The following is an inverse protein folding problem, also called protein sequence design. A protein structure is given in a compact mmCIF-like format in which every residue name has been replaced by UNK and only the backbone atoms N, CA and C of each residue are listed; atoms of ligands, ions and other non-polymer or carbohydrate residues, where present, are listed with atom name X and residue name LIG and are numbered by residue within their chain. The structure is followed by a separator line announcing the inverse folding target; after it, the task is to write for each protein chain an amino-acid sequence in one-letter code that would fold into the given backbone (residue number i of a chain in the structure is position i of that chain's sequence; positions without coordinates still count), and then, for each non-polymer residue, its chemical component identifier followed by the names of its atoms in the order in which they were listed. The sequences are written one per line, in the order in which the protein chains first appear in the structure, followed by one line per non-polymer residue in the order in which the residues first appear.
data_IF_222191374616
#
_entry.id   IF_222191374616
#
_cell.length_a   1.000
_cell.length_b   1.000
_cell.length_c   1.000
_cell.angle_alpha   90.00
_cell.angle_beta   90.00
_cell.angle_gamma   90.00
#
_symmetry.space_group_name_H-M   'P 1'
#
loop_
_entity.id
_entity.type
_entity.pdbx_description
1 polymer ?
#
# COMPACT_ATOMS: atom_id res chain seq x y z
N UNK A 1 12.03 55.59 -13.93
CA UNK A 1 12.69 54.00 -14.40
C UNK A 1 11.87 53.78 -12.77
N UNK A 2 11.06 52.44 -12.74
CA UNK A 2 10.73 51.34 -11.47
C UNK A 2 9.73 50.53 -12.04
N UNK A 3 10.16 49.78 -12.54
CA UNK A 3 10.01 48.34 -12.33
C UNK A 3 10.62 47.20 -12.76
N UNK A 4 11.09 46.45 -11.51
CA UNK A 4 11.76 45.09 -11.24
C UNK A 4 10.80 44.70 -9.67
N UNK A 5 10.30 44.16 -9.77
CA UNK A 5 9.72 43.57 -8.36
C UNK A 5 8.31 42.62 -8.35
N UNK A 6 8.50 41.69 -9.07
CA UNK A 6 7.36 40.71 -9.04
C UNK A 6 7.55 39.32 -10.02
N UNK A 7 8.61 38.84 -9.38
CA UNK A 7 8.80 37.08 -9.76
C UNK A 7 9.32 36.79 -8.63
N UNK A 8 8.79 36.18 -7.40
CA UNK A 8 9.57 35.43 -6.67
C UNK A 8 8.39 34.74 -5.75
N UNK A 9 7.20 34.91 -5.74
CA UNK A 9 5.93 34.21 -4.77
C UNK A 9 5.18 32.96 -5.52
N UNK A 10 5.82 32.34 -6.73
CA UNK A 10 4.40 31.72 -7.24
C UNK A 10 5.25 30.30 -6.80
N UNK A 11 6.65 30.06 -6.34
CA UNK A 11 7.12 28.76 -6.06
C UNK A 11 6.93 27.81 -5.41
N UNK A 12 6.37 29.12 -3.90
CA UNK A 12 5.69 27.99 -2.40
C UNK A 12 4.62 27.30 -2.22
N UNK A 13 3.74 28.23 -2.86
CA UNK A 13 2.52 27.81 -2.67
C UNK A 13 2.28 26.18 -3.36
N UNK A 14 2.78 25.55 -4.40
CA UNK A 14 2.29 24.82 -5.25
C UNK A 14 3.26 22.96 -4.24
N UNK A 15 4.30 23.53 -3.51
CA UNK A 15 4.73 22.32 -2.48
C UNK A 15 3.81 21.86 -1.17
N UNK A 16 3.31 23.42 -0.77
CA UNK A 16 2.27 22.47 0.07
C UNK A 16 1.33 21.79 -0.09
N UNK A 17 0.57 22.38 -1.09
CA UNK A 17 -0.47 21.76 -1.85
C UNK A 17 -0.23 19.95 -2.54
N UNK A 18 1.14 20.15 -3.24
CA UNK A 18 1.50 18.50 -3.35
C UNK A 18 1.45 17.80 -2.21
N UNK A 19 1.96 18.49 -1.12
CA UNK A 19 2.60 17.71 -0.07
C UNK A 19 1.30 17.40 0.53
N UNK A 20 0.10 17.56 1.06
CA UNK A 20 -1.08 17.55 1.41
C UNK A 20 -1.85 16.51 0.41
N UNK A 21 -1.15 16.40 -0.50
CA UNK A 21 -1.86 14.81 -1.20
C UNK A 21 -1.51 13.97 -1.49
N UNK A 22 0.13 13.71 -0.66
CA UNK A 22 1.01 12.78 -0.63
C UNK A 22 0.78 11.49 0.75
N UNK A 23 -0.34 12.03 1.22
CA UNK A 23 -0.89 11.14 2.60
C UNK A 23 -1.45 9.70 1.46
N UNK A 24 -0.92 8.82 2.16
CA UNK A 24 -0.72 7.09 1.68
C UNK A 24 -2.51 6.91 2.44
N UNK A 25 -2.57 7.21 3.35
CA UNK A 25 -4.40 7.10 3.55
C UNK A 25 -4.99 7.60 3.16
N UNK A 26 -5.18 9.20 2.13
CA UNK A 26 -6.18 9.80 1.34
C UNK A 26 -5.63 9.04 -0.40
N UNK A 27 -4.24 8.63 -0.53
CA UNK A 27 -4.33 7.88 -1.65
C UNK A 27 -5.50 6.88 -1.73
N UNK A 28 -4.88 6.18 -1.13
CA UNK A 28 -5.95 4.89 -0.72
C UNK A 28 -7.46 4.78 -0.71
N UNK A 29 -7.83 5.98 -0.44
CA UNK A 29 -9.22 6.05 -0.11
C UNK A 29 -9.63 6.95 -1.67
N UNK A 30 -8.86 7.56 -2.22
CA UNK A 30 -9.20 8.29 -3.65
C UNK A 30 -8.71 7.59 -4.27
N UNK A 31 -8.03 6.21 -4.29
CA UNK A 31 -8.26 5.38 -5.55
C UNK A 31 -9.47 5.15 -6.29
N UNK A 32 -10.70 4.63 -5.18
CA UNK A 32 -11.87 4.56 -5.77
C UNK A 32 -11.97 4.91 -6.54
N UNK A 33 -12.36 6.75 -6.35
CA UNK A 33 -12.59 7.57 -7.59
C UNK A 33 -11.77 7.99 -8.22
N UNK A 34 -10.87 7.11 -8.71
CA UNK A 34 -10.04 7.73 -10.27
C UNK A 34 -11.04 6.88 -10.96
N UNK A 35 -11.16 7.23 -12.86
CA UNK A 35 -12.02 6.59 -13.68
C UNK A 35 -11.03 5.37 -14.14
N UNK A 36 -9.90 5.34 -13.93
CA UNK A 36 -9.05 4.16 -14.20
C UNK A 36 -9.63 3.05 -12.95
N UNK A 37 -9.45 3.34 -11.83
CA UNK A 37 -9.78 2.14 -11.15
C UNK A 37 -11.93 1.55 -11.32
N UNK A 38 -12.30 2.36 -11.69
CA UNK A 38 -14.14 2.77 -11.77
C UNK A 38 -14.06 1.49 -13.30
N UNK A 39 -13.11 1.79 -14.02
CA UNK A 39 -13.21 0.80 -15.12
C UNK A 39 -12.26 -0.09 -15.13
N UNK A 40 -11.55 -0.58 -14.47
CA UNK A 40 -10.24 -1.68 -14.43
C UNK A 40 -10.63 -2.52 -12.65
N UNK A 41 -10.75 -1.94 -11.93
CA UNK A 41 -10.99 -2.75 -10.37
C UNK A 41 -12.34 -3.10 -10.30
N UNK A 42 -12.89 -4.26 -9.89
CA UNK A 42 -14.06 -4.03 -9.06
C UNK A 42 -14.40 -3.72 -7.85
N UNK A 43 -15.82 -3.08 -7.59
CA UNK A 43 -15.76 -1.87 -6.58
C UNK A 43 -15.74 -2.60 -5.27
N UNK A 44 -16.06 -3.55 -4.80
CA UNK A 44 -15.86 -4.77 -4.13
C UNK A 44 -14.67 -4.90 -3.85
N UNK A 45 -13.46 -4.23 -4.36
CA UNK A 45 -12.01 -5.01 -4.34
C UNK A 45 -11.45 -4.29 -3.16
N UNK A 46 -10.33 -5.12 -2.24
CA UNK A 46 -9.71 -5.11 -1.45
C UNK A 46 -8.84 -4.38 -1.93
N UNK A 47 -8.37 -3.12 -1.18
CA UNK A 47 -6.93 -2.86 -1.36
C UNK A 47 -5.88 -2.58 -0.53
N UNK A 48 -5.17 -3.54 -0.91
CA UNK A 48 -3.73 -4.35 -0.43
C UNK A 48 -2.86 -2.70 0.32
N UNK A 49 -2.12 -3.19 1.37
CA UNK A 49 -0.73 -2.53 1.61
C UNK A 49 -0.13 -1.40 -0.08
N UNK A 50 0.41 -0.30 0.34
CA UNK A 50 2.24 -0.33 -0.52
C UNK A 50 3.07 -0.78 -0.52
N UNK A 51 3.39 -1.05 -1.72
CA UNK A 51 4.92 -2.05 -1.92
C UNK A 51 5.74 -0.81 -2.57
N UNK A 52 6.61 -0.22 -2.20
CA UNK A 52 7.59 0.42 -2.14
C UNK A 52 8.28 0.14 -3.48
N UNK A 53 8.54 0.67 -4.74
CA UNK A 53 9.29 0.35 -5.73
C UNK A 53 10.33 1.57 -6.41
N UNK A 54 11.83 1.22 -6.12
CA UNK A 54 13.05 2.56 -6.40
C UNK A 54 13.19 2.06 -8.56
N UNK A 55 12.74 3.19 -9.32
CA UNK A 55 13.60 2.49 -10.22
C UNK A 55 14.15 3.99 -10.83
N UNK A 56 15.39 4.11 -11.99
CA UNK A 56 15.71 4.99 -12.39
C UNK A 56 15.64 6.57 -11.20
N UNK A 57 16.12 5.83 -10.18
CA UNK A 57 16.21 7.34 -9.12
C UNK A 57 14.71 7.57 -8.84
N UNK A 58 13.67 7.42 -9.52
CA UNK A 58 12.17 7.88 -9.11
C UNK A 58 11.88 6.42 -8.28
N UNK A 59 10.82 7.08 -7.09
CA UNK A 59 9.78 6.09 -5.95
C UNK A 59 8.61 5.83 -6.81
N UNK A 60 8.16 4.83 -6.77
CA UNK A 60 6.82 4.33 -7.28
C UNK A 60 6.25 3.40 -6.10
N UNK A 61 4.80 3.18 -6.04
CA UNK A 61 4.09 2.13 -5.39
C UNK A 61 2.84 1.55 -6.03
N UNK A 62 3.18 0.35 -5.25
CA UNK A 62 2.68 -0.88 -6.24
C UNK A 62 1.56 -1.10 -5.27
N UNK A 63 0.12 -1.24 -5.76
CA UNK A 63 -0.88 -1.45 -4.66
C UNK A 63 -1.71 -2.67 -5.54
N UNK A 64 -1.67 -3.50 -4.56
CA UNK A 64 -2.33 -4.99 -4.81
C UNK A 64 -4.03 -5.06 -4.72
N UNK A 65 -4.83 -5.05 -5.71
CA UNK A 65 -6.08 -5.44 -5.52
C UNK A 65 -6.43 -7.18 -4.66
N UNK A 66 -7.38 -7.24 -4.38
CA UNK A 66 -7.39 -8.80 -3.66
C UNK A 66 -9.45 -8.87 -3.60
N UNK A 67 -9.87 -9.88 -3.99
CA UNK A 67 -11.22 -10.19 -3.92
C UNK A 67 -11.13 -10.29 -1.91
N UNK A 68 -12.72 -10.13 -1.57
CA UNK A 68 -13.18 -10.76 -0.40
C UNK A 68 -14.85 -10.71 -0.26
N UNK A 69 -15.10 -11.93 0.33
CA UNK A 69 -16.60 -11.92 0.70
C UNK A 69 -17.22 -12.49 1.77
N UNK A 70 -18.44 -12.14 2.49
CA UNK A 70 -18.91 -12.63 3.82
C UNK A 70 -19.17 -14.02 4.06
N UNK A 71 -18.63 -14.88 5.03
CA UNK A 71 -18.80 -16.53 5.36
C UNK A 71 -19.95 -16.46 6.00
N UNK A 72 -20.33 -17.60 6.41
CA UNK A 72 -21.68 -18.43 6.79
C UNK A 72 -21.01 -17.83 8.60
N UNK A 73 -19.65 -17.91 8.79
CA UNK A 73 -19.89 -17.16 10.09
C UNK A 73 -19.26 -16.04 10.31
N UNK A 74 -20.26 -15.69 11.41
CA UNK A 74 -20.52 -14.10 11.99
C UNK A 74 -19.11 -13.30 12.36
N UNK A 75 -19.09 -12.20 11.30
CA UNK A 75 -17.81 -11.45 11.79
C UNK A 75 -16.54 -11.86 11.01
N UNK A 76 -16.58 -12.97 10.34
CA UNK A 76 -15.13 -13.63 9.89
C UNK A 76 -15.62 -12.86 7.80
N UNK A 77 -14.87 -12.58 6.86
CA UNK A 77 -14.52 -12.23 5.89
C UNK A 77 -13.50 -13.50 4.81
N UNK A 78 -14.10 -13.88 4.20
CA UNK A 78 -12.88 -14.67 3.19
C UNK A 78 -12.55 -13.78 2.45
N UNK A 79 -10.90 -14.24 2.45
CA UNK A 79 -9.81 -13.47 1.31
C UNK A 79 -9.93 -14.08 0.00
N UNK A 80 -9.62 -13.52 -0.64
CA UNK A 80 -9.22 -14.23 -1.87
C UNK A 80 -7.47 -13.67 -2.42
N UNK A 81 -6.89 -14.44 -3.43
CA UNK A 81 -5.87 -13.68 -4.06
C UNK A 81 -5.54 -12.43 -4.90
N UNK A 82 -4.65 -12.01 -4.27
CA UNK A 82 -4.64 -10.55 -5.28
C UNK A 82 -4.98 -10.67 -6.69
N UNK A 83 -5.34 -10.14 -7.41
CA UNK A 83 -5.84 -10.77 -8.71
C UNK A 83 -5.48 -9.40 -9.61
N UNK A 84 -5.00 -8.22 -9.34
CA UNK A 84 -4.46 -7.11 -9.88
C UNK A 84 -3.04 -6.26 -9.04
N UNK A 85 -2.84 -5.76 -9.77
CA UNK A 85 -1.77 -4.91 -9.01
C UNK A 85 -2.03 -3.30 -10.04
N UNK A 86 -2.02 -2.27 -9.63
CA UNK A 86 -1.27 -0.98 -10.25
C UNK A 86 -0.26 -0.18 -9.30
N UNK A 87 0.67 0.22 -10.71
CA UNK A 87 1.90 0.80 -9.83
C UNK A 87 1.85 2.43 -10.72
N UNK A 88 2.08 3.56 -9.18
CA UNK A 88 1.87 4.60 -9.43
C UNK A 88 3.07 5.40 -9.43
N UNK A 89 3.35 6.54 -10.14
CA UNK A 89 4.69 7.32 -9.85
C UNK A 89 4.05 8.42 -8.54
N UNK A 90 5.16 7.81 -7.10
CA UNK A 90 4.69 8.76 -6.05
C UNK A 90 4.87 10.43 -5.91
N UNK A 91 5.70 10.61 -6.70
CA UNK A 91 5.55 12.24 -6.82
C UNK A 91 4.07 12.80 -7.66
N UNK A 92 4.05 12.04 -8.80
CA UNK A 92 2.44 12.47 -9.48
C UNK A 92 0.75 12.23 -9.38
N UNK A 93 1.55 10.40 -8.67
CA UNK A 93 0.10 10.11 -8.58
C UNK A 93 -0.06 9.38 -9.59
N UNK A 94 0.58 9.62 -10.60
CA UNK A 94 -0.14 9.00 -12.14
C UNK A 94 -0.24 7.37 -12.21
N UNK A 95 -0.92 6.87 -12.62
CA UNK A 95 -0.69 5.38 -12.95
C UNK A 95 0.10 5.19 -13.88
N UNK A 96 1.61 4.27 -13.98
CA UNK A 96 2.65 3.94 -15.10
C UNK A 96 2.44 2.79 -15.23
N UNK A 97 1.57 1.96 -14.84
CA UNK A 97 1.31 0.14 -14.38
C UNK A 97 0.24 -0.17 -14.42
N UNK A 98 -0.60 -0.79 -15.20
CA UNK A 98 -1.62 -1.82 -14.82
C UNK A 98 -0.97 -3.57 -14.73
N UNK A 99 -1.56 -4.30 -13.78
CA UNK A 99 -1.21 -6.20 -14.32
C UNK A 99 -2.62 -6.34 -13.76
N UNK A 100 -3.09 -7.72 -14.58
CA UNK A 100 -3.81 -8.47 -14.20
C UNK A 100 -3.17 -9.89 -14.17
N UNK A 101 -2.65 -10.38 -12.49
CA UNK A 101 -2.34 -11.22 -12.09
C UNK A 101 -2.48 -12.40 -12.35
N UNK A 102 -3.70 -12.35 -13.26
CA UNK A 102 -4.44 -13.94 -13.45
C UNK A 102 -3.78 -14.40 -14.72
N UNK A 103 -3.15 -13.24 -15.75
CA UNK A 103 -2.17 -13.59 -16.91
C UNK A 103 -1.07 -13.37 -16.73
N UNK A 104 -0.04 -12.93 -15.94
CA UNK A 104 1.13 -12.52 -15.45
C UNK A 104 2.05 -13.78 -15.01
N UNK A 105 2.82 -14.10 -15.82
CA UNK A 105 3.83 -14.84 -15.25
C UNK A 105 5.49 -14.73 -15.34
N UNK A 106 6.09 -15.27 -14.15
CA UNK A 106 5.76 -16.24 -13.20
C UNK A 106 4.83 -15.46 -12.07
N UNK A 107 3.71 -16.07 -11.86
CA UNK A 107 2.66 -15.95 -10.41
C UNK A 107 2.67 -17.21 -9.74
N UNK A 108 1.90 -17.06 -8.72
CA UNK A 108 2.08 -18.36 -7.85
C UNK A 108 1.23 -19.21 -8.58
N UNK A 109 1.49 -20.63 -8.02
CA UNK A 109 -0.15 -21.17 -8.78
C UNK A 109 -1.11 -21.32 -7.95
N UNK A 110 -2.44 -20.67 -8.26
CA UNK A 110 -3.37 -19.99 -7.27
C UNK A 110 -4.60 -20.31 -8.08
N UNK A 111 -5.16 -21.30 -6.98
CA UNK A 111 -7.20 -21.47 -7.63
C UNK A 111 -7.76 -20.08 -7.09
N UNK A 112 -7.47 -19.44 -8.04
CA UNK A 112 -8.44 -17.92 -8.09
C UNK A 112 -9.93 -17.87 -7.39
N UNK A 113 -10.61 -19.22 -7.33
CA UNK A 113 -12.31 -19.40 -7.39
C UNK A 113 -12.17 -19.68 -5.71
N UNK A 114 -11.15 -19.48 -4.81
CA UNK A 114 -10.97 -19.65 -3.74
C UNK A 114 -10.42 -19.35 -2.88
N UNK A 115 -11.08 -19.27 -1.37
CA UNK A 115 -10.46 -17.86 -0.74
C UNK A 115 -9.15 -18.83 0.12
N UNK A 116 -7.91 -17.56 -0.11
CA UNK A 116 -6.37 -17.68 0.60
C UNK A 116 -6.41 -18.07 2.32
N UNK A 117 -7.76 -17.09 3.07
CA UNK A 117 -7.78 -17.34 4.46
C UNK A 117 -9.13 -16.16 4.41
N UNK A 118 -8.82 -16.00 6.03
CA UNK A 118 -9.67 -15.61 6.83
C UNK A 118 -9.58 -14.04 7.38
N UNK A 119 -10.21 -12.33 7.01
CA UNK A 119 -10.18 -11.87 8.12
C UNK A 119 -10.88 -11.54 9.42
N UNK A 120 -10.90 -11.25 10.55
CA UNK A 120 -9.57 -11.09 10.62
C UNK A 120 -8.57 -12.22 11.57
N UNK A 121 -7.70 -12.34 10.97
CA UNK A 121 -6.96 -13.04 11.92
C UNK A 121 -6.17 -12.58 12.87
N UNK A 122 -5.54 -14.05 13.52
CA UNK A 122 -5.35 -14.02 14.99
C UNK A 122 -4.87 -12.78 15.91
N UNK A 123 -3.83 -12.08 15.28
CA UNK A 123 -3.26 -11.17 16.11
C UNK A 123 -4.03 -10.06 16.29
N UNK A 124 -4.96 -10.15 15.11
CA UNK A 124 -6.17 -8.62 15.19
C UNK A 124 -7.77 -9.13 15.58
N UNK A 125 -7.57 -10.48 15.88
CA UNK A 125 -9.13 -10.61 16.24
C UNK A 125 -9.80 -9.85 17.45
N UNK A 126 -8.63 -10.03 18.24
CA UNK A 126 -8.72 -9.35 19.83
C UNK A 126 -9.48 -8.31 19.65
N UNK A 127 -9.09 -7.69 18.59
CA UNK A 127 -8.79 -6.37 18.56
C UNK A 127 -10.24 -5.31 18.73
N UNK A 128 -10.60 -4.47 19.43
CA UNK A 128 -11.78 -3.28 19.35
C UNK A 128 -11.73 -2.71 17.87
N UNK A 129 -12.90 -2.62 16.88
CA UNK A 129 -12.61 -1.85 15.85
C UNK A 129 -11.78 -0.41 15.54
N UNK A 130 -11.85 0.06 16.69
CA UNK A 130 -11.83 1.41 17.04
C UNK A 130 -9.40 1.48 17.21
N UNK A 131 -9.89 0.17 17.89
CA UNK A 131 -8.18 0.30 18.47
C UNK A 131 -7.43 -0.03 16.48
N UNK A 132 -8.11 -1.05 16.11
CA UNK A 132 -7.60 -1.78 14.64
C UNK A 132 -7.54 -0.54 13.36
N UNK A 133 -8.32 0.50 14.26
CA UNK A 133 -8.47 1.85 12.57
C UNK A 133 -6.94 2.56 13.00
N UNK A 134 -6.67 2.73 14.45
CA UNK A 134 -6.06 3.53 14.81
C UNK A 134 -4.60 2.83 14.87
N UNK A 135 -4.57 2.13 14.88
CA UNK A 135 -3.08 0.89 14.28
C UNK A 135 -2.99 1.02 13.07
N UNK A 136 -4.03 1.04 12.43
CA UNK A 136 -3.97 0.90 10.49
C UNK A 136 -3.37 2.50 10.32
N UNK A 137 -4.16 3.09 10.87
CA UNK A 137 -3.58 5.35 10.52
C UNK A 137 -2.01 5.16 10.81
N UNK A 138 -1.89 4.74 12.36
CA UNK A 138 -0.24 4.71 12.67
C UNK A 138 0.68 3.90 11.21
N UNK A 139 0.67 2.71 10.63
CA UNK A 139 0.99 1.83 9.92
C UNK A 139 0.93 3.27 8.75
N UNK A 140 -0.17 3.66 7.81
CA UNK A 140 -0.39 4.64 6.74
C UNK A 140 0.72 5.58 7.22
N UNK A 141 0.77 6.05 8.37
CA UNK A 141 1.99 7.68 9.10
C UNK A 141 2.94 7.25 8.54
N UNK A 142 3.51 5.69 8.59
CA UNK A 142 5.35 5.28 8.70
C UNK A 142 4.97 4.93 7.13
N UNK A 143 4.60 4.66 6.30
CA UNK A 143 4.37 4.90 4.96
C UNK A 143 4.24 6.01 4.24
N UNK A 144 3.87 7.17 4.65
CA UNK A 144 4.29 8.41 4.24
C UNK A 144 5.66 8.75 4.69
N UNK A 145 6.22 8.64 5.51
CA UNK A 145 7.64 8.62 6.13
C UNK A 145 8.63 7.53 5.33
N UNK A 146 8.09 6.47 4.76
CA UNK A 146 9.00 5.68 4.42
C UNK A 146 9.05 5.94 3.09
N UNK A 147 8.11 6.85 2.15
CA UNK A 147 8.18 7.45 0.74
C UNK A 147 8.54 8.86 0.49
N UNK A 148 8.85 9.22 1.52
CA UNK A 148 9.27 10.90 1.39
C UNK A 148 11.30 10.32 2.35
N UNK A 149 11.14 9.62 2.65
CA UNK A 149 12.75 8.95 2.64
C UNK A 149 13.41 8.54 1.35
N UNK A 150 12.48 7.56 1.07
CA UNK A 150 12.88 6.88 -0.29
C UNK A 150 13.09 7.96 -1.34
N UNK A 151 12.25 8.72 -1.29
CA UNK A 151 12.37 9.99 -2.49
C UNK A 151 13.40 10.71 -2.15
N UNK A 152 13.90 11.27 -1.19
CA UNK A 152 15.41 11.89 -0.52
C UNK A 152 16.85 11.18 -0.44
N UNK A 153 16.46 9.85 -0.54
CA UNK A 153 17.43 9.01 -0.44
C UNK A 153 18.10 8.88 0.64
N UNK A 154 17.64 9.16 1.71
CA UNK A 154 17.76 8.91 3.36
C UNK A 154 17.63 7.49 3.58
N UNK A 155 18.45 7.56 4.88
CA UNK A 155 18.40 6.45 5.82
C UNK A 155 17.20 6.34 6.61
N UNK A 156 17.08 4.84 6.99
CA UNK A 156 16.41 4.62 8.07
C UNK A 156 17.07 4.37 9.61
N UNK A 157 16.40 4.80 10.59
CA UNK A 157 16.78 4.66 12.13
C UNK A 157 16.92 2.64 12.59
N UNK A 158 17.25 2.64 12.91
CA UNK A 158 17.06 1.15 13.72
C UNK A 158 15.67 1.58 14.13
N UNK A 159 15.19 1.89 15.02
CA UNK A 159 13.71 2.34 15.97
C UNK A 159 13.16 2.32 14.82
N UNK A 160 13.09 3.13 13.57
CA UNK A 160 11.82 3.06 12.66
C UNK A 160 11.92 1.78 12.31
N UNK A 161 12.90 1.42 11.78
CA UNK A 161 12.53 -0.03 10.64
C UNK A 161 11.92 -0.78 11.76
N UNK A 162 12.64 -1.50 13.49
CA UNK A 162 11.64 -1.75 14.22
C UNK A 162 10.32 -1.10 14.61
N UNK A 163 9.56 0.04 14.57
CA UNK A 163 8.24 0.21 14.45
C UNK A 163 7.66 -0.29 13.17
N UNK A 164 8.02 -0.06 11.59
CA UNK A 164 7.60 -0.12 11.12
C UNK A 164 7.55 -1.76 10.84
N UNK A 165 8.11 -2.49 10.70
CA UNK A 165 8.09 -3.91 11.05
C UNK A 165 6.95 -4.52 12.01
N UNK A 166 6.73 -4.02 13.36
CA UNK A 166 6.09 -4.48 14.14
C UNK A 166 4.80 -4.44 13.71
N UNK A 167 4.21 -2.98 13.23
CA UNK A 167 2.69 -2.53 12.95
C UNK A 167 2.71 -3.30 11.61
N UNK A 168 3.67 -3.09 10.79
CA UNK A 168 3.11 -4.10 9.42
C UNK A 168 3.15 -5.84 9.83
N UNK A 169 3.85 -6.52 10.29
CA UNK A 169 3.74 -7.77 10.69
C UNK A 169 2.41 -7.96 12.05
N UNK A 170 1.82 -7.08 12.87
CA UNK A 170 0.74 -6.94 13.20
C UNK A 170 -0.56 -7.01 12.45
N UNK A 171 -0.54 -6.36 11.19
CA UNK A 171 -1.68 -5.98 10.04
C UNK A 171 -1.63 -6.60 8.80
N UNK A 172 -0.57 -6.99 8.43
CA UNK A 172 -0.72 -8.53 7.64
C UNK A 172 -1.19 -9.72 8.03
N UNK A 173 -1.98 -9.84 6.90
CA UNK A 173 -2.96 -10.87 6.54
C UNK A 173 -2.00 -12.25 6.36
N UNK A 174 -1.69 -12.87 7.51
CA UNK A 174 -1.18 -14.31 7.00
C UNK A 174 -1.26 -14.83 6.19
N UNK A 175 -2.50 -14.85 5.42
CA UNK A 175 -2.61 -16.06 4.42
C UNK A 175 -2.64 -14.60 2.89
N UNK A 176 -1.89 -13.65 2.84
CA UNK A 176 -1.99 -12.74 1.40
C UNK A 176 0.13 -12.85 1.60
N UNK A 177 0.69 -13.01 2.67
CA UNK A 177 1.69 -12.54 2.64
C UNK A 177 2.48 -13.53 1.85
N UNK A 178 2.20 -14.46 1.52
CA UNK A 178 3.33 -14.93 0.50
C UNK A 178 3.47 -14.28 -0.98
N UNK A 179 1.91 -13.89 -1.25
CA UNK A 179 1.69 -13.26 -2.71
C UNK A 179 1.91 -11.47 -2.57
N UNK A 180 2.76 -11.05 -1.28
CA UNK A 180 3.25 -9.78 -1.13
C UNK A 180 4.65 -9.97 -0.76
N UNK A 181 5.29 -11.15 -0.68
CA UNK A 181 6.83 -11.37 -0.90
C UNK A 181 7.15 -12.02 -2.48
N UNK A 182 5.44 -12.35 -3.16
CA UNK A 182 6.10 -12.45 -4.72
C UNK A 182 6.15 -10.64 -5.08
N UNK A 183 5.00 -10.17 -4.69
CA UNK A 183 5.32 -9.02 -5.72
C UNK A 183 6.58 -7.64 -5.26
N UNK A 184 6.91 -7.91 -4.06
CA UNK A 184 8.13 -7.23 -3.76
C UNK A 184 8.89 -7.43 -2.26
N UNK A 185 9.58 -8.91 -2.96
CA UNK A 185 10.38 -9.76 -1.87
C UNK A 185 11.49 -9.06 -1.26
N UNK A 186 12.35 -8.57 -1.53
CA UNK A 186 13.32 -7.25 -0.74
C UNK A 186 12.89 -6.68 -0.13
N UNK A 187 11.57 -5.78 0.07
CA UNK A 187 10.54 -5.03 0.78
C UNK A 187 10.27 -6.21 2.23
N UNK A 188 9.62 -6.92 1.81
CA UNK A 188 8.74 -8.15 2.50
C UNK A 188 9.68 -9.15 3.51
N UNK A 189 10.84 -9.34 2.84
CA UNK A 189 12.06 -10.16 3.24
C UNK A 189 12.65 -9.36 4.47
N UNK A 190 12.88 -8.14 4.42
CA UNK A 190 13.26 -6.85 5.42
C UNK A 190 12.22 -6.83 6.61
N UNK A 191 11.13 -6.18 6.24
CA UNK A 191 10.29 -5.86 7.06
C UNK A 191 9.37 -6.86 7.82
N UNK A 192 9.38 -8.08 7.03
CA UNK A 192 8.47 -9.31 7.68
C UNK A 192 9.81 -10.78 7.55
N UNK A 193 10.40 -10.75 9.01
CA UNK A 193 11.52 -11.58 8.68
C UNK A 193 10.95 -12.79 9.21
N UNK A 194 11.32 -14.06 8.48
CA UNK A 194 10.33 -15.29 8.43
C UNK A 194 10.09 -15.53 10.13
N UNK A 195 9.16 -16.10 10.48
CA UNK A 195 8.67 -16.33 11.70
C UNK A 195 9.51 -18.09 12.13
N UNK A 196 10.86 -18.20 11.99
CA UNK A 196 11.27 -19.63 12.25
C UNK A 196 10.55 -20.49 13.06
N UNK A 197 9.94 -21.64 12.18
CA UNK A 197 9.07 -22.38 12.60
C UNK A 197 9.40 -23.40 14.04
#
# INVERSE_FOLDING_TARGET
MSHLSEQTQETHSNRSTQQSVRRTSALLERLRKTPWFQQLIPAEAGIGWPIPLRRNGKVYIRIPFFGFSPTSEKGKTALFPPFALVTLDWASLVPVEYVNLQFRNPWPDVEWGKPVGHFPHESVASLAVGEYKEKRKELLELYNELFDKLSQGSDFSEEWNHRFSTALNMLMEPSLEPYYRTLGKKFFDHYLPSKTR
#
